data_IF_997977216235
#
_entry.id   IF_997977216235
#
_cell.length_a   1.000
_cell.length_b   1.000
_cell.length_c   1.000
_cell.angle_alpha   90.00
_cell.angle_beta   90.00
_cell.angle_gamma   90.00
#
_symmetry.space_group_name_H-M   'P 1'
#
loop_
_entity.id
_entity.type
_entity.pdbx_description
1 polymer ?
#
# COMPACT_ATOMS: atom_id res chain seq x y z
N UNK A 1 -10.76 30.83 -20.77
CA UNK A 1 -10.37 31.57 -19.56
C UNK A 1 -8.92 30.88 -19.10
N UNK A 2 -7.82 31.25 -19.19
CA UNK A 2 -6.24 30.40 -18.82
C UNK A 2 -6.65 30.74 -17.39
N UNK A 3 -6.55 29.59 -16.36
CA UNK A 3 -6.75 29.64 -15.18
C UNK A 3 -4.99 30.03 -14.74
N UNK A 4 -5.20 31.15 -13.53
CA UNK A 4 -4.31 31.42 -13.38
C UNK A 4 -3.47 30.72 -11.64
N UNK A 5 -4.44 29.22 -11.50
CA UNK A 5 -4.07 28.15 -11.14
C UNK A 5 -4.54 27.38 -11.99
N UNK A 6 -3.10 26.10 -12.48
CA UNK A 6 -2.92 24.94 -12.96
C UNK A 6 -3.17 24.05 -11.99
N UNK A 7 -4.39 23.07 -11.97
CA UNK A 7 -4.68 22.25 -10.83
C UNK A 7 -4.67 20.73 -11.44
N UNK A 8 -3.59 19.52 -10.91
CA UNK A 8 -3.93 18.53 -11.17
C UNK A 8 -3.40 17.28 -10.39
N UNK A 9 -4.54 16.25 -10.48
CA UNK A 9 -4.29 15.21 -9.53
C UNK A 9 -4.27 13.64 -10.18
N UNK A 10 -3.36 12.94 -9.33
CA UNK A 10 -3.14 11.62 -9.83
C UNK A 10 -3.36 10.61 -8.13
N UNK A 11 -3.72 9.30 -8.77
CA UNK A 11 -3.53 8.65 -7.52
C UNK A 11 -1.99 7.48 -7.79
N UNK A 12 -1.71 7.36 -6.46
CA UNK A 12 -0.34 6.59 -6.67
C UNK A 12 -0.59 5.11 -6.92
N UNK A 13 -1.83 4.65 -6.96
CA UNK A 13 -2.18 3.46 -7.93
C UNK A 13 -3.06 3.34 -8.87
N UNK A 14 -3.66 2.66 -9.67
CA UNK A 14 -4.45 2.47 -10.14
C UNK A 14 -5.64 1.25 -9.54
N UNK A 15 -4.92 0.29 -8.89
CA UNK A 15 -5.67 -0.29 -8.76
C UNK A 15 -5.23 -0.99 -6.70
N UNK A 16 -6.24 -0.76 -6.22
CA UNK A 16 -5.57 -1.07 -4.43
C UNK A 16 -6.40 -2.55 -4.03
N UNK A 17 -6.06 -2.79 -3.12
CA UNK A 17 -6.68 -3.77 -2.09
C UNK A 17 -7.68 -2.89 -1.37
N UNK A 18 -8.50 -3.60 -1.13
CA UNK A 18 -9.35 -3.27 0.10
C UNK A 18 -8.40 -2.78 1.43
N UNK A 19 -8.37 -1.93 2.10
CA UNK A 19 -8.05 -2.09 3.26
C UNK A 19 -6.45 -1.24 2.70
N UNK A 20 -5.98 -1.33 2.02
CA UNK A 20 -4.36 -0.16 1.75
C UNK A 20 -4.64 0.75 1.39
N UNK A 21 -3.80 1.30 2.01
CA UNK A 21 -3.65 3.23 2.24
C UNK A 21 -4.18 3.56 0.57
N UNK A 22 -5.08 4.49 -0.07
CA UNK A 22 -5.81 5.25 -1.15
C UNK A 22 -4.96 6.97 -1.00
N UNK A 23 -3.42 6.72 -1.66
CA UNK A 23 -3.01 7.96 -1.37
C UNK A 23 -3.30 8.88 -2.91
N UNK A 24 -3.68 10.21 -2.81
CA UNK A 24 -3.75 10.93 -4.06
C UNK A 24 -2.85 12.10 -3.92
N UNK A 25 -2.19 12.35 -5.00
CA UNK A 25 -1.29 13.94 -5.32
C UNK A 25 -2.00 14.59 -5.79
N UNK A 26 -2.07 15.58 -5.48
CA UNK A 26 -2.08 17.04 -6.20
C UNK A 26 -0.86 17.89 -6.25
N UNK A 27 -1.26 18.31 -7.67
CA UNK A 27 -0.03 19.85 -8.10
C UNK A 27 -0.82 20.51 -8.23
N UNK A 28 -0.47 21.84 -7.89
CA UNK A 28 -1.01 23.04 -8.31
C UNK A 28 0.10 23.76 -8.88
N UNK A 29 -0.32 24.25 -9.97
CA UNK A 29 0.78 25.24 -10.38
C UNK A 29 0.90 27.01 -10.89
N UNK A 30 1.47 27.65 -10.42
CA UNK A 30 0.70 28.84 -10.01
C UNK A 30 1.73 30.00 -11.40
N UNK A 31 0.57 29.89 -12.11
CA UNK A 31 0.45 30.91 -13.43
C UNK A 31 0.32 32.84 -13.47
N UNK A 32 -0.15 33.09 -12.23
CA UNK A 32 -0.87 34.11 -12.11
C UNK A 32 0.59 35.10 -12.39
N UNK A 33 1.53 34.73 -12.51
CA UNK A 33 2.66 36.40 -12.56
C UNK A 33 3.15 36.88 -10.98
N UNK A 34 2.22 36.87 -9.78
CA UNK A 34 2.67 36.52 -9.03
C UNK A 34 2.53 35.88 -7.30
N UNK A 35 3.62 35.67 -6.47
CA UNK A 35 3.24 34.84 -5.18
C UNK A 35 1.80 34.85 -4.81
N UNK A 36 1.54 33.23 -4.79
CA UNK A 36 -0.31 32.95 -4.45
C UNK A 36 0.10 32.38 -2.89
N UNK A 37 -0.20 32.80 -1.94
CA UNK A 37 -1.20 32.55 -0.82
C UNK A 37 -2.56 31.90 -0.56
N UNK A 38 -2.16 30.44 -0.54
CA UNK A 38 -3.63 29.58 -0.42
C UNK A 38 -3.61 29.29 0.72
N UNK A 39 -4.65 29.72 1.78
CA UNK A 39 -5.07 29.28 2.98
C UNK A 39 -6.64 28.90 2.87
N UNK A 40 -7.25 28.31 3.83
CA UNK A 40 -8.65 28.14 4.22
C UNK A 40 -8.74 29.10 4.89
N UNK A 41 -9.80 30.09 3.99
CA UNK A 41 -10.22 31.31 4.50
C UNK A 41 -11.31 31.27 5.60
N UNK A 42 -10.84 32.82 7.10
CA UNK A 42 -11.05 32.30 7.89
C UNK A 42 -12.58 32.80 8.07
N UNK A 43 -13.28 33.10 6.96
CA UNK A 43 -14.80 33.39 6.97
C UNK A 43 -15.53 31.89 6.80
N UNK A 44 -14.88 31.03 6.24
CA UNK A 44 -15.35 29.61 5.81
C UNK A 44 -14.72 28.52 6.64
N UNK A 45 -15.86 27.91 7.47
CA UNK A 45 -15.12 26.41 7.71
C UNK A 45 -14.78 25.03 6.47
N UNK A 46 -14.60 25.84 5.59
CA UNK A 46 -14.30 24.93 3.86
C UNK A 46 -12.41 25.16 3.49
N UNK A 47 -12.17 23.87 4.01
CA UNK A 47 -10.62 23.83 3.58
C UNK A 47 -10.27 24.44 2.37
N UNK A 48 -9.75 24.81 1.99
CA UNK A 48 -8.72 25.28 0.74
C UNK A 48 -8.80 24.06 0.12
N UNK A 49 -7.97 22.96 0.13
CA UNK A 49 -8.60 21.85 -0.40
C UNK A 49 -9.32 20.67 -0.17
N UNK A 50 -9.78 19.98 -0.66
CA UNK A 50 -11.14 19.41 -0.24
C UNK A 50 -10.85 18.05 -2.14
N UNK A 51 -11.83 17.04 -1.38
CA UNK A 51 -11.50 15.56 -2.37
C UNK A 51 -12.75 14.95 -2.31
N UNK A 52 -13.72 15.39 -3.59
CA UNK A 52 -15.29 14.62 -3.91
C UNK A 52 -14.81 13.58 -4.98
N UNK A 53 -15.22 11.91 -4.13
CA UNK A 53 -14.78 11.07 -4.35
C UNK A 53 -16.55 10.33 -4.79
N UNK A 54 -16.47 9.83 -5.76
CA UNK A 54 -18.09 8.94 -6.21
C UNK A 54 -17.70 7.67 -6.50
N UNK A 55 -18.59 6.67 -6.08
CA UNK A 55 -18.57 5.31 -6.62
C UNK A 55 -19.06 4.78 -8.09
N UNK A 56 -19.40 3.56 -8.26
CA UNK A 56 -19.47 3.50 -9.52
C UNK A 56 -20.92 3.89 -9.97
N UNK A 57 -21.92 3.58 -8.68
CA UNK A 57 -23.35 4.31 -9.44
C UNK A 57 -23.23 5.76 -9.22
N UNK A 58 -22.13 6.69 -9.00
CA UNK A 58 -22.22 8.20 -9.28
C UNK A 58 -22.64 9.18 -6.92
N UNK A 59 -22.74 7.86 -6.95
CA UNK A 59 -23.10 8.59 -5.64
C UNK A 59 -21.51 8.70 -4.58
N UNK A 60 -22.02 9.83 -4.41
CA UNK A 60 -21.10 10.90 -3.69
C UNK A 60 -20.55 10.32 -2.15
N UNK A 61 -19.16 9.87 -1.77
CA UNK A 61 -18.97 9.98 -0.38
C UNK A 61 -18.66 10.79 0.29
N UNK A 62 -19.89 10.97 1.61
CA UNK A 62 -19.30 12.16 2.42
C UNK A 62 -17.65 11.72 3.39
N UNK A 63 -17.08 12.53 3.66
CA UNK A 63 -15.84 12.45 4.48
C UNK A 63 -16.66 11.88 6.11
N UNK A 64 -15.43 11.67 6.96
CA UNK A 64 -15.93 11.12 7.98
C UNK A 64 -14.97 11.44 9.05
N UNK A 65 -14.55 12.48 8.32
CA UNK A 65 -13.09 12.92 9.19
C UNK A 65 -12.87 14.66 8.34
N UNK A 66 -12.46 15.64 9.23
CA UNK A 66 -11.67 17.16 8.40
C UNK A 66 -10.36 16.59 7.74
N UNK A 67 -10.47 17.23 6.90
CA UNK A 67 -8.98 17.43 6.56
C UNK A 67 -8.08 18.82 6.46
N UNK A 68 -7.53 18.97 7.54
CA UNK A 68 -6.92 20.21 7.59
C UNK A 68 -5.78 20.32 7.32
N UNK A 69 -5.22 21.63 5.96
CA UNK A 69 -4.11 21.96 5.29
C UNK A 69 -3.78 23.31 6.08
N UNK A 70 -2.74 23.56 6.30
CA UNK A 70 -2.14 24.27 6.42
C UNK A 70 -2.25 25.53 5.44
N UNK A 71 -1.77 26.72 5.57
CA UNK A 71 -1.50 27.91 4.50
C UNK A 71 -0.13 27.31 3.06
N UNK A 72 -0.55 27.80 2.30
CA UNK A 72 0.96 27.27 1.56
C UNK A 72 0.69 28.72 0.50
N UNK A 73 2.19 28.79 0.24
CA UNK A 73 2.64 29.68 -0.62
C UNK A 73 3.48 29.01 -1.93
N UNK A 74 2.60 29.38 -3.39
CA UNK A 74 3.37 29.12 -4.38
C UNK A 74 4.16 30.07 -5.31
N UNK A 75 5.23 30.33 -5.25
CA UNK A 75 5.74 31.50 -6.41
C UNK A 75 5.29 31.58 -7.81
N UNK A 76 5.27 32.91 -8.12
CA UNK A 76 5.35 32.88 -9.13
C UNK A 76 5.84 31.94 -10.22
N UNK A 77 5.33 31.32 -11.15
CA UNK A 77 5.72 30.12 -12.36
C UNK A 77 5.88 28.47 -11.98
N UNK A 78 6.19 28.98 -9.92
CA UNK A 78 6.10 27.31 -9.56
C UNK A 78 5.14 26.37 -9.43
N UNK A 79 5.42 25.09 -8.78
CA UNK A 79 4.51 24.31 -8.69
C UNK A 79 4.91 23.82 -7.22
N UNK A 80 3.84 23.26 -6.36
CA UNK A 80 3.70 22.33 -5.34
C UNK A 80 3.14 21.41 -5.44
N UNK A 81 3.65 20.30 -4.62
CA UNK A 81 2.40 19.35 -4.79
C UNK A 81 2.13 18.36 -3.59
N UNK A 82 1.21 17.84 -3.27
CA UNK A 82 0.61 17.92 -2.11
C UNK A 82 0.13 16.41 -2.10
N UNK A 83 0.86 15.49 -1.02
CA UNK A 83 0.32 13.51 -1.07
C UNK A 83 -0.64 13.70 -0.12
N UNK A 84 -1.91 13.32 0.17
CA UNK A 84 -3.28 13.10 0.77
C UNK A 84 -3.56 11.48 0.82
N UNK A 85 -3.59 10.85 2.57
CA UNK A 85 -4.05 9.57 2.50
C UNK A 85 -5.38 9.68 2.15
N UNK A 86 -6.41 9.27 1.83
CA UNK A 86 -7.79 9.18 1.48
C UNK A 86 -8.65 8.58 2.78
N UNK A 87 -7.64 7.45 3.18
CA UNK A 87 -8.53 6.06 3.27
C UNK A 87 -8.56 6.53 4.89
N UNK A 88 -8.11 7.22 5.54
CA UNK A 88 -8.73 7.65 6.71
C UNK A 88 -10.11 8.63 6.50
N UNK A 89 -10.02 9.37 5.80
CA UNK A 89 -11.08 10.51 5.36
C UNK A 89 -12.53 10.15 4.74
N UNK A 90 -12.05 9.05 3.72
CA UNK A 90 -13.31 8.42 2.67
C UNK A 90 -12.98 6.85 3.24
N UNK A 91 -14.58 6.49 3.30
CA UNK A 91 -14.82 4.91 2.98
C UNK A 91 -14.53 4.02 1.48
N UNK A 92 -13.10 5.09 1.17
CA UNK A 92 -12.22 3.70 0.03
C UNK A 92 -11.49 2.78 0.09
N UNK A 93 -12.14 1.90 1.38
CA UNK A 93 -11.33 0.65 1.72
C UNK A 93 -12.70 -0.42 1.02
N UNK A 94 -13.46 -0.19 0.85
CA UNK A 94 -14.68 -0.91 0.22
C UNK A 94 -14.53 -1.74 -1.19
N UNK A 95 -14.33 -2.56 -1.97
CA UNK A 95 -14.35 -3.14 -3.19
C UNK A 95 -15.43 -2.24 -3.68
N UNK A 96 -15.02 -1.51 -5.08
CA UNK A 96 -15.90 -1.26 -5.83
C UNK A 96 -14.65 -0.26 -7.08
N UNK A 97 -15.03 0.69 -8.25
CA UNK A 97 -14.59 1.69 -8.83
C UNK A 97 -14.99 2.96 -8.36
N UNK A 98 -13.90 3.45 -7.99
CA UNK A 98 -14.08 4.76 -7.88
C UNK A 98 -13.84 6.32 -9.05
N UNK A 99 -14.13 7.57 -8.80
CA UNK A 99 -13.54 8.53 -9.68
C UNK A 99 -13.48 9.46 -8.10
N UNK A 100 -12.49 10.56 -8.18
CA UNK A 100 -12.09 10.94 -7.89
C UNK A 100 -11.18 12.60 -8.29
N UNK A 101 -12.04 13.86 -7.67
CA UNK A 101 -11.73 15.21 -7.91
C UNK A 101 -11.04 16.16 -6.87
N UNK A 102 -10.09 16.47 -7.13
CA UNK A 102 -9.75 17.49 -5.82
C UNK A 102 -10.43 18.75 -6.56
N UNK A 103 -10.81 19.32 -5.18
CA UNK A 103 -11.17 21.03 -5.39
C UNK A 103 -10.51 21.87 -4.61
N UNK A 104 -10.02 22.80 -5.12
CA UNK A 104 -9.04 24.01 -4.75
C UNK A 104 -9.75 25.57 -4.38
N UNK A 105 -9.65 25.77 -3.50
CA UNK A 105 -10.70 27.11 -3.97
C UNK A 105 -9.36 28.17 -3.18
N UNK A 106 -9.19 29.20 -3.71
CA UNK A 106 -8.78 30.51 -3.10
C UNK A 106 -9.15 31.68 -2.49
N UNK A 107 -8.15 31.71 -1.84
CA UNK A 107 -9.09 32.52 -0.37
C UNK A 107 -9.40 33.93 -1.13
N UNK A 108 -10.37 35.03 -0.91
CA UNK A 108 -10.63 36.44 -1.04
C UNK A 108 -11.11 36.43 -2.26
N UNK A 109 -12.09 35.57 -2.57
CA UNK A 109 -13.05 35.27 -3.96
C UNK A 109 -12.05 34.89 -5.21
N UNK A 110 -10.68 34.72 -5.01
CA UNK A 110 -10.00 34.43 -5.92
C UNK A 110 -10.97 32.84 -7.01
N UNK A 111 -11.84 32.28 -6.61
CA UNK A 111 -12.65 31.44 -7.06
C UNK A 111 -12.49 30.10 -6.72
N UNK A 112 -13.08 28.90 -7.69
CA UNK A 112 -12.72 27.61 -7.27
C UNK A 112 -11.92 26.58 -8.24
N UNK A 113 -11.27 25.86 -8.42
CA UNK A 113 -10.86 25.30 -9.25
C UNK A 113 -10.51 23.64 -9.07
N UNK A 114 -11.01 23.17 -9.90
CA UNK A 114 -11.88 21.02 -10.08
C UNK A 114 -10.38 20.74 -10.58
N UNK A 115 -9.64 19.70 -10.22
CA UNK A 115 -8.87 18.98 -11.55
C UNK A 115 -9.19 18.46 -12.20
N UNK A 116 -8.42 17.85 -12.81
CA UNK A 116 -8.87 16.67 -13.81
C UNK A 116 -9.41 15.44 -12.86
N UNK A 117 -10.20 14.21 -13.73
CA UNK A 117 -11.14 13.43 -12.81
C UNK A 117 -9.80 12.01 -12.60
N UNK A 118 -9.42 11.35 -11.65
CA UNK A 118 -8.52 10.15 -11.44
C UNK A 118 -9.42 9.13 -11.14
N UNK A 119 -9.04 7.86 -11.64
CA UNK A 119 -9.83 6.93 -11.67
C UNK A 119 -8.97 5.83 -10.82
N UNK A 120 -9.92 4.97 -9.96
CA UNK A 120 -9.45 4.23 -9.47
C UNK A 120 -10.13 2.70 -8.80
N UNK A 121 -9.13 1.79 -8.76
CA UNK A 121 -10.24 0.27 -8.26
C UNK A 121 -9.68 -0.15 -6.86
N UNK A 122 -10.48 -0.62 -6.22
CA UNK A 122 -10.44 -1.61 -4.79
C UNK A 122 -10.60 -2.40 -4.90
N UNK A 123 -10.10 -3.74 -4.82
CA UNK A 123 -10.54 -4.90 -5.23
C UNK A 123 -10.56 -6.02 -3.79
N UNK A 124 -10.84 -6.73 -3.78
CA UNK A 124 -11.23 -7.52 -2.89
C UNK A 124 -10.08 -8.62 -3.11
N UNK A 125 -8.51 -9.28 -2.79
CA UNK A 125 -7.90 -10.54 -3.26
C UNK A 125 -8.74 -11.76 -2.68
N UNK A 126 -8.62 -12.99 -3.35
CA UNK A 126 -9.13 -14.39 -2.57
C UNK A 126 -8.28 -14.73 -1.70
N UNK A 127 -9.59 -14.85 -0.68
CA UNK A 127 -8.89 -15.77 0.53
C UNK A 127 -8.25 -16.66 0.51
N UNK A 128 -7.07 -17.09 1.25
CA UNK A 128 -6.48 -18.19 1.18
C UNK A 128 -6.19 -18.50 2.19
N UNK A 129 -6.20 -17.91 3.76
CA UNK A 129 -6.28 -18.60 4.97
C UNK A 129 -7.06 -17.11 5.48
N UNK A 130 -7.58 -17.92 7.26
CA UNK A 130 -8.18 -16.97 7.89
C UNK A 130 -7.81 -17.43 9.33
N UNK A 131 -7.54 -16.65 10.46
CA UNK A 131 -7.04 -17.61 11.75
C UNK A 131 -7.21 -16.36 12.81
N UNK A 132 -8.47 -16.60 13.67
CA UNK A 132 -8.90 -16.29 15.05
C UNK A 132 -7.63 -16.12 16.24
N UNK A 133 -7.02 -15.71 16.76
CA UNK A 133 -6.64 -15.41 17.83
C UNK A 133 -6.74 -14.35 19.21
N UNK A 134 -6.83 -14.45 20.10
CA UNK A 134 -6.38 -13.48 20.94
C UNK A 134 -5.43 -12.81 20.94
N UNK A 135 -5.59 -11.65 21.73
CA UNK A 135 -4.65 -10.34 21.63
C UNK A 135 -4.02 -10.24 23.50
N UNK A 136 -3.23 -11.14 23.97
CA UNK A 136 -2.56 -10.86 25.09
C UNK A 136 -2.37 -9.51 25.42
N UNK A 137 -2.71 -9.08 25.00
CA UNK A 137 -2.29 -7.18 25.87
C UNK A 137 -3.64 -6.61 25.07
N UNK A 138 -4.73 -6.85 25.18
CA UNK A 138 -5.97 -6.35 24.92
C UNK A 138 -7.22 -7.03 25.65
N UNK A 139 -7.19 -8.32 25.31
CA UNK A 139 -8.07 -9.66 25.49
C UNK A 139 -8.99 -9.68 24.59
N UNK A 140 -8.66 -8.80 23.50
CA UNK A 140 -9.49 -8.61 22.26
C UNK A 140 -9.12 -9.97 21.30
N UNK A 141 -10.49 -10.41 20.42
CA UNK A 141 -10.12 -11.43 19.48
C UNK A 141 -9.50 -10.67 18.42
N UNK A 142 -8.39 -11.54 17.54
CA UNK A 142 -8.27 -10.57 15.82
C UNK A 142 -8.73 -11.86 15.22
N UNK A 143 -8.43 -11.16 13.91
CA UNK A 143 -8.78 -12.28 12.71
C UNK A 143 -7.57 -11.73 11.84
N UNK A 144 -6.77 -12.97 11.57
CA UNK A 144 -5.19 -12.66 10.47
C UNK A 144 -6.18 -13.38 9.06
N UNK A 145 -6.41 -12.34 8.46
CA UNK A 145 -6.63 -13.14 6.91
C UNK A 145 -5.68 -12.92 5.98
N UNK A 146 -5.41 -13.58 5.29
CA UNK A 146 -4.80 -13.74 4.08
C UNK A 146 -5.02 -13.64 2.69
N UNK A 147 -4.82 -13.10 1.67
CA UNK A 147 -5.76 -12.59 0.40
C UNK A 147 -4.56 -12.75 -0.43
N UNK A 148 -4.65 -13.77 -1.72
CA UNK A 148 -4.36 -12.88 -3.03
C UNK A 148 -4.97 -12.38 -3.79
N UNK A 149 -3.73 -11.45 -4.44
CA UNK A 149 -4.59 -10.38 -5.01
C UNK A 149 -3.56 -10.61 -7.02
N UNK A 150 -4.76 -11.07 -7.81
CA UNK A 150 -3.97 -11.02 -8.89
C UNK A 150 -4.21 -9.92 -9.63
N UNK A 151 -3.07 -9.57 -10.25
CA UNK A 151 -3.00 -8.35 -11.47
C UNK A 151 -2.53 -8.60 -12.69
N UNK A 152 -2.52 -8.22 -13.71
CA UNK A 152 -2.16 -8.70 -14.64
C UNK A 152 -0.73 -9.18 -15.16
N UNK A 153 0.43 -8.44 -14.46
CA UNK A 153 1.45 -9.10 -14.24
C UNK A 153 2.03 -10.12 -13.22
N UNK A 154 1.23 -9.72 -12.13
CA UNK A 154 1.71 -10.64 -11.11
C UNK A 154 0.59 -10.51 -9.76
N UNK A 155 0.92 -11.64 -9.46
CA UNK A 155 -0.06 -11.87 -7.69
C UNK A 155 0.92 -11.41 -6.65
N UNK A 156 0.21 -11.18 -5.71
CA UNK A 156 0.42 -10.70 -4.64
C UNK A 156 -0.07 -11.10 -3.40
N UNK A 157 0.47 -11.07 -2.26
CA UNK A 157 -0.12 -11.89 -0.91
C UNK A 157 0.09 -10.91 -0.34
N UNK A 158 -1.14 -10.37 0.34
CA UNK A 158 -1.42 -9.23 1.31
C UNK A 158 -2.25 -10.01 2.97
N UNK A 159 -1.48 -9.45 3.80
CA UNK A 159 -2.40 -9.66 5.15
C UNK A 159 -3.63 -8.57 4.98
N UNK A 160 -4.28 -9.12 6.09
CA UNK A 160 -5.01 -8.04 6.93
C UNK A 160 -5.56 -8.40 8.65
N UNK A 161 -5.20 -7.74 9.70
CA UNK A 161 -5.57 -8.34 10.69
C UNK A 161 -6.81 -7.12 11.26
N UNK A 162 -7.60 -8.14 11.52
CA UNK A 162 -9.04 -7.83 12.07
C UNK A 162 -9.56 -7.25 13.55
N UNK A 163 -9.66 -6.85 13.50
CA UNK A 163 -10.55 -6.53 15.34
C UNK A 163 -11.81 -6.87 15.05
N UNK A 164 -12.27 -8.19 15.82
CA UNK A 164 -13.88 -8.72 15.57
C UNK A 164 -14.32 -8.17 16.18
N UNK A 165 -14.48 -7.47 17.61
CA UNK A 165 -15.24 -6.31 18.15
C UNK A 165 -16.25 -5.61 17.08
N UNK A 166 -14.94 -5.02 16.62
CA UNK A 166 -15.18 -3.77 16.26
C UNK A 166 -15.96 -4.06 14.96
N UNK A 167 -15.41 -4.93 13.88
CA UNK A 167 -15.24 -5.32 12.60
C UNK A 167 -14.03 -4.23 11.58
N UNK A 168 -13.25 -3.74 12.58
CA UNK A 168 -11.81 -2.94 11.80
C UNK A 168 -11.15 -3.09 11.37
N UNK A 169 -10.47 -3.51 9.86
CA UNK A 169 -9.29 -3.73 9.76
C UNK A 169 -8.43 -2.92 10.36
N UNK A 170 -7.19 -3.52 11.07
CA UNK A 170 -6.34 -2.88 12.24
C UNK A 170 -5.33 -2.29 11.19
N UNK A 171 -4.95 -3.13 10.44
CA UNK A 171 -3.40 -3.62 9.46
C UNK A 171 -4.05 -4.06 8.28
N UNK A 172 -3.33 -3.43 7.14
CA UNK A 172 -3.18 -4.22 6.11
C UNK A 172 -2.06 -3.63 5.03
N UNK A 173 -1.61 -4.96 4.82
CA UNK A 173 -0.37 -4.56 3.84
C UNK A 173 -0.04 -5.44 2.82
N UNK A 174 0.12 -5.04 1.61
CA UNK A 174 1.14 -6.66 1.16
C UNK A 174 2.84 -7.14 1.76
N UNK A 175 2.28 -8.40 1.64
CA UNK A 175 3.51 -9.06 2.35
C UNK A 175 4.40 -9.16 0.73
N UNK A 176 4.15 -9.85 -0.09
CA UNK A 176 5.28 -9.53 -1.09
C UNK A 176 4.84 -10.14 -2.39
N UNK A 177 5.29 -10.46 -3.75
CA UNK A 177 5.23 -11.12 -4.61
C UNK A 177 4.90 -12.81 -4.50
N UNK A 178 3.74 -13.72 -4.51
CA UNK A 178 3.72 -14.96 -4.55
C UNK A 178 3.11 -15.62 -5.63
N UNK A 179 4.29 -16.98 -5.88
CA UNK A 179 3.74 -18.12 -6.99
C UNK A 179 2.66 -18.75 -6.84
N UNK A 180 1.74 -18.14 -7.22
CA UNK A 180 -0.17 -18.70 -7.09
C UNK A 180 -0.13 -20.47 -7.09
N UNK A 181 0.99 -21.05 -7.71
CA UNK A 181 1.11 -22.64 -8.16
C UNK A 181 1.01 -23.49 -6.85
N UNK A 182 1.61 -23.02 -5.61
CA UNK A 182 1.83 -22.94 -4.50
C UNK A 182 1.33 -22.30 -3.15
N UNK A 183 -0.02 -23.03 -2.35
CA UNK A 183 -0.87 -22.40 -1.60
C UNK A 183 0.57 -21.38 -0.59
N UNK A 184 0.49 -20.29 0.06
CA UNK A 184 0.41 -20.19 1.35
C UNK A 184 0.51 -21.05 2.05
N UNK A 185 1.12 -20.98 3.25
CA UNK A 185 1.23 -21.50 4.22
C UNK A 185 1.43 -20.67 5.39
N UNK A 186 0.51 -20.76 6.61
CA UNK A 186 0.39 -19.87 7.46
C UNK A 186 -0.13 -20.61 8.90
N UNK A 187 0.86 -20.46 9.71
CA UNK A 187 0.42 -20.76 11.55
C UNK A 187 1.03 -20.09 12.44
N UNK A 188 0.44 -20.39 13.21
CA UNK A 188 0.23 -19.10 14.46
C UNK A 188 1.40 -19.72 15.83
N UNK A 189 2.16 -18.99 16.23
CA UNK A 189 2.75 -19.45 17.83
C UNK A 189 2.22 -18.99 19.41
N UNK A 190 2.93 -19.45 20.00
CA UNK A 190 2.60 -19.21 21.41
C UNK A 190 2.17 -17.75 21.70
N UNK A 191 2.72 -17.01 20.96
CA UNK A 191 2.55 -15.80 21.51
C UNK A 191 1.55 -15.43 20.39
N UNK A 192 0.73 -15.92 20.01
CA UNK A 192 -0.35 -15.52 18.81
C UNK A 192 0.35 -14.94 17.40
N UNK A 193 1.45 -14.74 17.22
CA UNK A 193 2.48 -14.34 15.96
C UNK A 193 1.88 -14.97 15.03
N UNK A 194 1.78 -14.65 13.75
CA UNK A 194 1.41 -15.38 12.35
C UNK A 194 2.55 -15.45 11.32
N UNK A 195 2.94 -16.56 11.47
CA UNK A 195 4.22 -16.80 10.40
C UNK A 195 3.18 -17.14 9.15
N UNK A 196 4.25 -16.52 8.24
CA UNK A 196 3.54 -17.10 7.34
C UNK A 196 4.49 -17.16 5.60
N UNK A 197 4.53 -18.15 5.48
CA UNK A 197 5.50 -18.81 3.92
C UNK A 197 4.86 -18.85 2.80
N UNK A 198 5.60 -18.37 1.98
CA UNK A 198 5.09 -18.40 0.32
C UNK A 198 6.15 -18.45 -0.36
N UNK A 199 5.61 -18.95 -1.44
CA UNK A 199 6.92 -18.82 -2.65
C UNK A 199 6.70 -17.55 -3.55
N UNK A 200 7.94 -17.17 -3.22
CA UNK A 200 8.49 -15.07 -4.03
C UNK A 200 8.64 -15.79 -5.78
N UNK A 201 9.64 -16.57 -5.62
CA UNK A 201 10.38 -16.67 -6.75
C UNK A 201 10.51 -18.44 -7.09
N UNK A 202 10.82 -18.56 -7.92
CA UNK A 202 11.19 -19.96 -8.44
C UNK A 202 12.37 -20.43 -7.56
N UNK A 203 12.16 -21.73 -6.83
CA UNK A 203 12.67 -22.08 -5.58
C UNK A 203 12.99 -20.80 -4.43
N UNK A 204 12.46 -20.00 -4.32
CA UNK A 204 12.87 -18.58 -3.54
C UNK A 204 11.55 -18.77 -2.40
N UNK A 205 11.84 -18.71 -1.35
CA UNK A 205 10.39 -18.73 -0.02
C UNK A 205 11.02 -17.46 0.71
N UNK A 206 9.76 -16.97 1.04
CA UNK A 206 9.67 -15.76 1.89
C UNK A 206 8.99 -16.70 2.73
N UNK A 207 9.45 -15.67 4.56
CA UNK A 207 9.02 -15.97 5.59
C UNK A 207 8.89 -14.36 5.80
N UNK A 208 7.40 -14.50 6.25
CA UNK A 208 6.87 -13.03 7.02
C UNK A 208 6.42 -13.55 8.62
N UNK A 209 6.39 -12.94 9.60
CA UNK A 209 6.11 -12.70 11.17
C UNK A 209 5.23 -11.37 11.52
N UNK A 210 3.86 -11.46 11.76
CA UNK A 210 3.17 -10.44 12.15
C UNK A 210 2.56 -11.13 13.92
N UNK A 211 3.04 -9.38 14.59
CA UNK A 211 2.58 -9.70 15.63
C UNK A 211 0.86 -9.81 16.31
N UNK A 212 0.32 -9.93 17.28
CA UNK A 212 -1.18 -9.64 17.15
C UNK A 212 -1.57 -8.09 17.04
N UNK A 213 -0.76 -7.43 17.45
CA UNK A 213 -0.53 -5.74 17.30
C UNK A 213 -0.88 -5.32 15.77
N UNK A 214 -0.35 -6.13 15.10
CA UNK A 214 -0.21 -5.53 13.61
C UNK A 214 0.99 -5.26 12.98
N UNK A 215 2.46 -5.61 13.77
CA UNK A 215 3.52 -5.11 13.46
C UNK A 215 4.12 -6.24 13.18
N UNK A 216 4.74 -5.98 11.42
CA UNK A 216 5.40 -7.19 10.75
C UNK A 216 7.02 -6.79 11.27
N UNK A 217 7.53 -7.99 11.31
CA UNK A 217 8.54 -8.21 12.18
C UNK A 217 9.49 -8.06 11.33
N UNK A 218 9.37 -8.18 9.67
CA UNK A 218 10.08 -8.06 8.88
C UNK A 218 9.99 -9.80 7.98
N UNK A 219 10.92 -10.02 6.76
CA UNK A 219 10.64 -10.77 5.77
C UNK A 219 12.39 -11.39 5.55
N UNK A 220 12.15 -12.96 6.24
CA UNK A 220 13.81 -13.27 5.86
C UNK A 220 13.09 -14.45 4.41
N UNK A 221 13.96 -15.06 3.70
CA UNK A 221 14.06 -15.58 2.49
C UNK A 221 14.82 -16.86 2.43
N UNK A 222 14.29 -17.93 2.07
CA UNK A 222 14.80 -19.29 1.88
C UNK A 222 14.78 -20.00 0.37
N UNK A 223 16.12 -21.12 0.55
CA UNK A 223 15.96 -21.83 -0.64
C UNK A 223 15.86 -22.79 0.04
N UNK A 224 15.29 -23.96 -0.61
CA UNK A 224 15.25 -25.13 -0.50
C UNK A 224 16.28 -26.38 -0.48
N UNK A 225 16.64 -27.02 0.97
CA UNK A 225 17.39 -28.10 0.83
C UNK A 225 17.66 -28.65 0.13
N UNK A 226 18.79 -29.56 0.07
CA UNK A 226 18.57 -30.59 -1.52
C UNK A 226 17.77 -31.68 -0.31
N UNK A 227 16.83 -32.24 -1.56
CA UNK A 227 15.87 -33.26 -1.19
C UNK A 227 14.42 -32.75 -0.73
N UNK A 228 14.47 -31.74 0.20
CA UNK A 228 13.25 -30.65 0.93
C UNK A 228 12.87 -29.85 0.42
N UNK A 229 12.28 -29.47 1.13
CA UNK A 229 11.28 -28.29 1.01
C UNK A 229 10.85 -27.14 2.01
N UNK A 230 11.05 -25.57 1.94
CA UNK A 230 10.94 -24.93 3.28
C UNK A 230 9.37 -25.40 3.69
N UNK A 231 9.06 -25.77 4.64
CA UNK A 231 7.97 -25.76 5.67
C UNK A 231 7.69 -24.85 7.06
N UNK A 232 6.56 -25.04 7.24
CA UNK A 232 6.32 -23.88 8.79
C UNK A 232 6.07 -25.54 9.43
N UNK A 233 7.46 -25.81 10.61
CA UNK A 233 6.82 -26.75 11.72
C UNK A 233 6.91 -26.05 12.80
N UNK A 234 5.67 -26.51 14.12
CA UNK A 234 5.49 -26.03 15.06
C UNK A 234 5.98 -26.91 15.84
N UNK A 235 6.80 -26.92 17.33
CA UNK A 235 6.82 -27.24 18.35
C UNK A 235 6.23 -27.67 19.36
N UNK A 236 6.39 -28.61 20.42
CA UNK A 236 5.13 -29.03 21.18
C UNK A 236 5.17 -28.01 22.11
N UNK A 237 6.14 -27.08 22.49
CA UNK A 237 5.99 -25.46 23.15
C UNK A 237 5.31 -24.55 22.62
N UNK A 238 5.25 -25.04 20.80
CA UNK A 238 4.39 -23.51 20.20
C UNK A 238 5.25 -22.27 19.58
N UNK A 239 6.09 -23.10 19.38
CA UNK A 239 7.15 -22.18 18.59
C UNK A 239 7.42 -22.81 17.03
N UNK A 240 7.35 -21.78 16.26
CA UNK A 240 6.57 -22.32 15.10
C UNK A 240 8.35 -21.93 13.68
N UNK A 241 8.31 -22.67 13.53
CA UNK A 241 10.34 -22.64 12.66
C UNK A 241 10.32 -22.70 11.47
N UNK A 242 10.49 -22.45 10.59
CA UNK A 242 10.88 -22.96 9.12
C UNK A 242 12.26 -24.10 9.18
N UNK A 243 11.41 -25.30 8.21
CA UNK A 243 12.24 -26.44 8.21
C UNK A 243 12.49 -26.89 6.81
N UNK A 244 13.26 -27.57 6.31
CA UNK A 244 13.71 -27.84 4.98
C UNK A 244 13.74 -26.34 4.08
N UNK A 245 14.76 -25.09 4.65
CA UNK A 245 15.13 -23.90 3.94
C UNK A 245 16.68 -23.81 4.36
N UNK A 246 17.20 -23.25 3.40
CA UNK A 246 18.51 -22.54 3.92
C UNK A 246 18.42 -21.13 3.68
N UNK A 247 19.14 -20.24 4.73
CA UNK A 247 18.50 -18.80 4.75
C UNK A 247 19.25 -18.61 3.71
N UNK A 248 18.20 -17.48 2.60
CA UNK A 248 18.86 -16.66 1.44
C UNK A 248 18.85 -14.79 1.75
N UNK A 249 19.78 -14.70 1.80
CA UNK A 249 19.53 -13.32 0.84
C UNK A 249 19.64 -12.37 -0.36
N UNK A 250 18.34 -12.18 -0.33
CA UNK A 250 18.29 -11.34 -1.83
C UNK A 250 19.27 -10.52 -2.35
N UNK A 251 19.29 -9.46 -1.53
CA UNK A 251 20.97 -8.39 -1.42
C UNK A 251 21.57 -8.58 -2.33
N UNK A 252 22.51 -9.83 -1.48
CA UNK A 252 23.87 -10.51 -1.97
C UNK A 252 24.12 -11.13 -2.97
N UNK A 253 22.64 -11.79 -3.29
CA UNK A 253 22.89 -12.57 -4.52
C UNK A 253 22.36 -11.96 -5.69
N UNK A 254 21.93 -10.27 -5.61
CA UNK A 254 21.27 -9.77 -6.47
C UNK A 254 23.23 -8.64 -6.84
N UNK A 255 23.60 -8.69 -5.97
CA UNK A 255 25.78 -7.90 -5.89
C UNK A 255 26.04 -9.22 -6.75
N UNK A 256 25.90 -10.46 -6.12
CA UNK A 256 26.55 -11.26 -6.75
C UNK A 256 27.03 -11.41 -8.58
N UNK A 257 25.45 -11.47 -8.57
CA UNK A 257 25.32 -11.50 -10.53
C UNK A 257 25.27 -10.70 -11.15
N UNK A 258 25.26 -9.05 -10.29
CA UNK A 258 25.41 -8.06 -10.96
C UNK A 258 27.26 -8.04 -11.63
N UNK A 259 28.20 -8.70 -10.49
CA UNK A 259 29.15 -8.93 -10.57
C UNK A 259 29.65 -10.15 -11.66
N UNK A 260 29.23 -11.14 -11.87
CA UNK A 260 29.16 -12.03 -12.44
C UNK A 260 28.66 -11.59 -14.02
N UNK A 261 28.17 -10.95 -13.83
CA UNK A 261 27.70 -10.28 -15.46
C UNK A 261 28.45 -9.31 -16.03
N UNK A 262 28.97 -8.77 -15.41
CA UNK A 262 30.13 -7.55 -15.32
C UNK A 262 31.53 -8.30 -15.58
N UNK A 263 31.59 -9.30 -15.32
CA UNK A 263 32.95 -10.01 -15.76
C UNK A 263 32.87 -11.04 -16.79
N UNK A 264 31.74 -11.62 -17.28
CA UNK A 264 31.05 -12.04 -18.54
C UNK A 264 30.98 -10.76 -19.91
N UNK A 265 31.21 -9.64 -19.35
CA UNK A 265 31.23 -8.77 -20.77
C UNK A 265 32.79 -8.76 -21.13
N UNK A 266 33.23 -9.44 -22.21
CA UNK A 266 34.20 -9.87 -23.30
C UNK A 266 34.66 -8.27 -24.15
N UNK A 267 35.97 -8.07 -23.36
CA UNK A 267 35.92 -6.85 -24.55
C UNK A 267 36.24 -6.67 -25.46
N UNK A 268 35.37 -6.07 -26.84
CA UNK A 268 35.53 -5.77 -27.99
C UNK A 268 36.61 -6.10 -28.55
N UNK A 269 37.16 -6.99 -29.24
CA UNK A 269 38.30 -7.51 -30.17
C UNK A 269 38.72 -6.20 -30.93
N UNK A 270 38.73 -5.14 -30.99
CA UNK A 270 39.16 -4.09 -32.09
C UNK A 270 40.57 -4.53 -32.78
N UNK A 271 40.61 -5.44 -34.06
CA UNK A 271 41.64 -5.68 -34.94
C UNK A 271 42.12 -4.46 -35.43
N UNK A 272 43.34 -3.89 -35.51
CA UNK A 272 43.79 -2.79 -36.13
C UNK A 272 44.17 -3.75 -37.33
#
# INVERSE_FOLDING_TARGET
MEAQVKASLSMSKKEYIAHEPVVATVTLTNNAGRDLLIHTDSRTTLNWLDFEIKNSRGTALSPLAAMNFGAVTIPAGRSITKSVDLTGTFRVTEPGRFRCKAVVRLPGGGGQFVTNTAYFNVTRGRRVYSQRVGDPASGNVREYRLSIHNTSRKASLYLHLIDIRTGRTMQAFRMGDVITSKTPKATVDRGNNLHVLFLTAPNIYAHGTVTPAGKHLGTKYYNPAPGRKPALATFTNGEVVISGGISYDPREAAQSRARLRKLSERPRMTYR
#
